data_IF_992733624027
#
_entry.id   IF_992733624027
#
_cell.length_a   1.000
_cell.length_b   1.000
_cell.length_c   1.000
_cell.angle_alpha   90.00
_cell.angle_beta   90.00
_cell.angle_gamma   90.00
#
_symmetry.space_group_name_H-M   'P 1'
#
loop_
_entity.id
_entity.type
_entity.pdbx_description
1 polymer ?
#
# COMPACT_ATOMS: atom_id res chain seq x y z
N UNK A 1 -9.95 20.69 2.64
CA UNK A 1 -10.12 20.58 4.89
C UNK A 1 -8.71 19.86 4.71
N UNK A 2 -7.67 19.74 5.38
CA UNK A 2 -6.92 19.20 6.40
C UNK A 2 -6.55 17.68 6.17
N UNK A 3 -5.42 17.56 5.70
CA UNK A 3 -4.15 17.82 6.20
C UNK A 3 -3.94 17.20 7.49
N UNK A 4 -5.01 16.01 8.34
CA UNK A 4 -4.40 15.74 9.23
C UNK A 4 -4.71 14.22 8.90
N UNK A 5 -4.95 13.49 8.39
CA UNK A 5 -5.33 12.34 7.95
C UNK A 5 -4.33 11.41 8.36
N UNK A 6 -3.10 11.84 7.45
CA UNK A 6 -1.67 10.81 7.68
C UNK A 6 -1.21 10.24 8.52
N UNK A 7 -1.48 11.46 9.63
CA UNK A 7 -0.47 11.37 10.72
C UNK A 7 -1.28 10.61 12.10
N UNK A 8 -2.49 10.16 11.95
CA UNK A 8 -3.42 9.42 12.77
C UNK A 8 -3.46 7.51 12.38
N UNK A 9 -2.87 7.76 11.31
CA UNK A 9 -3.24 6.04 10.80
C UNK A 9 -1.95 5.09 11.95
N UNK A 10 -1.49 5.36 13.30
CA UNK A 10 -0.58 4.76 14.13
C UNK A 10 -1.44 4.03 14.86
N UNK A 11 -3.07 5.21 15.49
CA UNK A 11 -3.70 4.73 16.04
C UNK A 11 -4.80 4.17 16.43
N UNK A 12 -5.15 3.79 14.97
CA UNK A 12 -6.00 2.62 14.27
C UNK A 12 -5.43 1.34 13.51
N UNK A 13 -4.39 0.80 13.77
CA UNK A 13 -3.75 -0.16 13.23
C UNK A 13 -4.16 -1.78 14.43
N UNK A 14 -4.18 -2.53 13.92
CA UNK A 14 -3.91 -3.64 14.60
C UNK A 14 -3.18 -4.68 13.95
N UNK A 15 -2.13 -5.04 15.30
CA UNK A 15 -1.20 -6.06 14.81
C UNK A 15 -2.10 -6.80 15.42
N UNK A 16 -2.29 -8.06 13.86
CA UNK A 16 -2.55 -8.97 14.28
C UNK A 16 -1.25 -10.19 13.42
N UNK A 17 -0.99 -11.07 14.40
CA UNK A 17 -0.36 -12.03 14.02
C UNK A 17 0.94 -11.65 13.91
N UNK A 18 1.88 -12.70 12.80
CA UNK A 18 3.19 -12.62 12.09
C UNK A 18 2.91 -13.44 10.49
N UNK A 19 3.46 -12.51 9.76
CA UNK A 19 3.80 -13.45 8.33
C UNK A 19 4.87 -14.86 9.31
N UNK A 20 4.93 -16.04 8.90
CA UNK A 20 6.06 -16.75 8.56
C UNK A 20 7.55 -16.34 8.49
N UNK A 21 7.59 -15.23 8.15
CA UNK A 21 8.63 -14.23 8.32
C UNK A 21 9.13 -13.68 9.08
N UNK A 22 7.83 -13.47 10.32
CA UNK A 22 8.66 -12.61 11.47
C UNK A 22 7.47 -11.95 11.16
N UNK A 23 7.84 -11.05 10.38
CA UNK A 23 7.25 -9.38 10.40
C UNK A 23 5.83 -9.70 10.69
N UNK A 24 5.07 -8.20 11.16
CA UNK A 24 3.98 -8.15 11.82
C UNK A 24 3.12 -8.22 10.88
N UNK A 25 1.80 -9.22 10.48
CA UNK A 25 0.91 -8.26 9.45
C UNK A 25 0.06 -6.87 10.53
N UNK A 26 -0.10 -5.51 9.88
CA UNK A 26 -1.18 -4.73 9.97
C UNK A 26 -2.19 -4.79 9.39
N UNK A 27 -3.15 -4.71 10.07
CA UNK A 27 -4.19 -3.50 9.05
C UNK A 27 -4.94 -2.55 9.71
N UNK A 28 -5.52 -1.98 8.96
CA UNK A 28 -6.77 -1.01 9.38
C UNK A 28 -7.87 -1.26 10.07
N UNK A 29 -7.35 -0.99 11.88
CA UNK A 29 -8.99 -1.19 12.22
C UNK A 29 -10.44 -1.07 11.76
N UNK A 30 -10.60 -0.03 10.86
CA UNK A 30 -12.21 0.40 10.51
C UNK A 30 -12.58 0.00 9.07
N UNK A 31 -11.43 -0.28 8.45
CA UNK A 31 -11.89 -0.87 7.04
C UNK A 31 -11.52 -2.79 7.21
N UNK A 32 -10.74 -3.21 8.25
CA UNK A 32 -9.90 -4.32 8.23
C UNK A 32 -8.99 -4.98 7.10
N UNK A 33 -8.63 -3.49 5.98
CA UNK A 33 -7.87 -4.21 4.71
C UNK A 33 -6.43 -4.00 5.26
N UNK A 34 -5.41 -5.47 5.17
CA UNK A 34 -4.06 -5.30 5.44
C UNK A 34 -3.01 -4.70 4.97
N UNK A 35 -1.91 -4.47 5.43
CA UNK A 35 -1.10 -3.73 4.28
C UNK A 35 0.63 -3.80 5.03
N UNK A 36 1.35 -3.73 3.91
CA UNK A 36 2.66 -3.42 4.51
C UNK A 36 3.61 -2.44 4.90
N UNK A 37 3.65 -2.23 6.72
CA UNK A 37 4.68 -1.18 6.52
C UNK A 37 5.88 -1.39 6.39
N UNK A 38 6.69 -0.22 5.31
CA UNK A 38 7.77 -0.18 5.12
C UNK A 38 8.08 -1.50 3.88
N UNK A 39 7.62 -1.33 2.94
CA UNK A 39 7.72 -2.42 1.93
C UNK A 39 9.42 -2.39 1.33
N UNK A 40 9.80 -3.60 1.74
CA UNK A 40 11.34 -3.39 1.64
C UNK A 40 11.80 -3.92 -0.32
N UNK A 41 10.90 -4.29 -0.89
CA UNK A 41 10.96 -4.50 -2.71
C UNK A 41 10.09 -3.30 -3.28
N UNK A 42 10.47 -2.29 -3.75
CA UNK A 42 9.38 -1.56 -4.57
C UNK A 42 9.88 -0.62 -5.09
N UNK A 43 10.49 -1.50 -6.60
CA UNK A 43 10.73 -0.47 -8.06
C UNK A 43 10.26 -0.84 -9.04
N UNK A 44 9.49 -0.68 -9.81
CA UNK A 44 8.95 -1.20 -11.16
C UNK A 44 10.33 -0.25 -12.16
N UNK A 45 10.72 -0.68 -13.35
CA UNK A 45 11.46 -0.42 -14.34
C UNK A 45 11.12 0.67 -15.10
N UNK A 46 12.01 1.63 -16.05
CA UNK A 46 11.52 2.66 -16.41
C UNK A 46 10.46 1.97 -17.94
N UNK A 47 10.74 0.88 -18.48
CA UNK A 47 10.20 0.25 -19.50
C UNK A 47 8.70 -0.12 -18.93
N UNK A 48 8.50 -0.97 -17.57
CA UNK A 48 7.36 -1.13 -16.95
C UNK A 48 6.83 0.03 -16.70
N UNK A 49 6.93 0.99 -16.52
CA UNK A 49 6.12 2.48 -16.55
C UNK A 49 5.42 2.51 -18.02
N UNK A 50 6.54 2.73 -18.58
CA UNK A 50 6.06 3.20 -20.27
C UNK A 50 4.77 2.49 -20.68
N UNK A 51 5.02 1.18 -20.03
CA UNK A 51 4.00 0.21 -20.91
C UNK A 51 2.69 0.12 -20.15
N UNK A 52 2.67 0.79 -18.74
CA UNK A 52 1.26 1.10 -18.16
C UNK A 52 1.19 2.04 -18.99
N UNK A 53 1.53 3.26 -18.95
CA UNK A 53 0.78 4.71 -19.56
C UNK A 53 0.21 4.28 -20.97
N UNK A 54 0.96 3.60 -21.71
CA UNK A 54 0.77 2.93 -23.29
C UNK A 54 -0.99 2.28 -23.32
N UNK A 55 -0.73 1.45 -22.45
CA UNK A 55 -2.17 0.20 -22.10
C UNK A 55 -3.15 1.41 -21.47
N UNK A 56 -2.77 1.96 -20.65
CA UNK A 56 -3.86 3.15 -20.01
C UNK A 56 -4.70 3.88 -20.93
N UNK A 57 -3.85 4.74 -21.63
CA UNK A 57 -4.02 5.22 -22.95
C UNK A 57 -5.00 4.32 -23.97
N UNK A 58 -4.91 3.25 -24.19
CA UNK A 58 -5.80 2.33 -25.14
C UNK A 58 -7.10 2.40 -24.91
N UNK A 59 -7.54 2.35 -23.00
CA UNK A 59 -8.68 1.89 -22.48
C UNK A 59 -9.39 3.06 -22.49
N UNK A 60 -8.73 4.46 -22.80
CA UNK A 60 -9.45 6.03 -22.76
C UNK A 60 -10.23 6.09 -23.69
N UNK A 61 -10.07 5.55 -25.23
CA UNK A 61 -10.86 5.96 -26.12
C UNK A 61 -11.57 4.76 -26.84
#
# INVERSE_FOLDING_TARGET
>A
MLVTTIENWYHHTIKNSYIHHGKPKRQCQECGQPFVINPTNKTISPDTKQLIDKLLLERIF
#
